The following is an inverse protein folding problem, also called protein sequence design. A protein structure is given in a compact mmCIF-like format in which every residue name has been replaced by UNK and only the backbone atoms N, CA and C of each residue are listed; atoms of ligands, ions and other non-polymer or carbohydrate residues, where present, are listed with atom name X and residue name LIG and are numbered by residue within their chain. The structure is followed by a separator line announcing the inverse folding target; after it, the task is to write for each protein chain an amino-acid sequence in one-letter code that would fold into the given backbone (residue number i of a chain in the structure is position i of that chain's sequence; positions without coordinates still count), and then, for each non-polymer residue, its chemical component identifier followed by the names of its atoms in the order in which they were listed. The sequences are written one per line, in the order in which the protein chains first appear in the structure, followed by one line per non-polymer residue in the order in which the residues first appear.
data_IF_348956352239
#
_entry.id   IF_348956352239
#
_cell.length_a   1.000
_cell.length_b   1.000
_cell.length_c   1.000
_cell.angle_alpha   90.00
_cell.angle_beta   90.00
_cell.angle_gamma   90.00
#
_symmetry.space_group_name_H-M   'P 1'
#
loop_
_entity.id
_entity.type
_entity.pdbx_description
1 polymer ?
#
# COMPACT_ATOMS: atom_id res chain seq x y z
N UNK A 1 -14.85 -12.75 24.97
CA UNK A 1 -14.40 -13.77 24.07
C UNK A 1 -15.04 -13.25 22.65
N UNK A 2 -15.82 -13.07 21.96
CA UNK A 2 -16.67 -12.30 20.68
C UNK A 2 -15.82 -11.36 20.23
N UNK A 3 -15.24 -10.31 21.15
CA UNK A 3 -14.00 -9.26 20.77
C UNK A 3 -12.62 -9.61 20.22
N UNK A 4 -11.96 -10.36 20.95
CA UNK A 4 -10.67 -10.51 20.46
C UNK A 4 -10.77 -11.85 19.68
N UNK A 5 -11.71 -12.00 18.88
CA UNK A 5 -11.96 -12.92 17.48
C UNK A 5 -12.44 -11.86 16.50
N UNK A 6 -13.15 -10.86 16.39
CA UNK A 6 -13.58 -10.28 15.78
C UNK A 6 -11.84 -9.64 15.28
N UNK A 7 -10.87 -8.91 16.64
CA UNK A 7 -9.60 -8.42 16.70
C UNK A 7 -9.13 -9.12 15.45
N UNK A 8 -8.77 -10.67 16.14
CA UNK A 8 -8.08 -11.23 15.11
C UNK A 8 -8.32 -11.47 13.80
N UNK A 9 -9.74 -11.58 13.32
CA UNK A 9 -10.46 -11.94 12.16
C UNK A 9 -9.79 -10.14 11.33
N UNK A 10 -9.68 -8.90 12.11
CA UNK A 10 -9.33 -8.04 11.15
C UNK A 10 -8.32 -7.70 10.96
N UNK A 11 -6.87 -7.94 12.27
CA UNK A 11 -5.86 -8.30 11.77
C UNK A 11 -5.45 -8.64 10.80
N UNK A 12 -6.11 -10.07 10.89
CA UNK A 12 -5.94 -11.09 9.13
C UNK A 12 -6.18 -10.50 8.22
N UNK A 13 -7.12 -9.63 8.18
CA UNK A 13 -8.16 -8.77 6.74
C UNK A 13 -6.87 -7.88 6.83
N UNK A 14 -6.40 -7.36 7.57
CA UNK A 14 -5.94 -5.82 7.36
C UNK A 14 -3.90 -6.58 6.85
N UNK A 15 -3.87 -7.38 6.76
CA UNK A 15 -2.52 -8.40 6.99
C UNK A 15 -2.79 -8.87 5.01
N UNK A 16 -3.81 -9.41 4.56
CA UNK A 16 -4.10 -9.80 3.61
C UNK A 16 -4.41 -8.32 2.94
N UNK A 17 -5.23 -7.35 3.18
CA UNK A 17 -4.57 -6.07 2.64
C UNK A 17 -3.76 -4.97 1.99
N UNK A 18 -2.62 -5.34 3.23
CA UNK A 18 -1.56 -4.61 3.34
C UNK A 18 -0.73 -5.61 1.98
N UNK A 19 -0.60 -6.47 2.00
CA UNK A 19 -0.04 -7.46 1.08
C UNK A 19 -0.66 -7.13 -0.50
N UNK A 20 -1.49 -7.35 -1.06
CA UNK A 20 -2.49 -6.74 -1.91
C UNK A 20 -1.54 -5.56 -2.49
N UNK A 21 -1.93 -4.57 -1.16
CA UNK A 21 -1.21 -2.77 -1.74
C UNK A 21 0.28 -3.05 -2.13
N UNK A 22 0.69 -3.60 -1.32
CA UNK A 22 2.28 -3.77 -1.36
C UNK A 22 2.33 -4.22 -2.84
N UNK A 23 1.91 -5.39 -3.57
CA UNK A 23 1.84 -5.95 -5.38
C UNK A 23 1.34 -4.47 -5.77
N UNK A 24 0.54 -4.02 -5.80
CA UNK A 24 0.06 -3.09 -6.47
C UNK A 24 1.35 -1.55 -6.65
N UNK A 25 1.68 -1.12 -5.80
CA UNK A 25 2.95 -0.38 -4.88
C UNK A 25 4.20 -0.85 -6.26
N UNK A 26 4.45 -2.21 -5.72
CA UNK A 26 5.34 -2.44 -6.46
C UNK A 26 5.42 -2.71 -7.95
N UNK A 27 4.29 -3.16 -8.65
CA UNK A 27 3.75 -2.86 -9.77
C UNK A 27 3.89 -1.83 -10.65
N UNK A 28 3.27 -0.70 -9.98
CA UNK A 28 3.87 0.66 -9.96
C UNK A 28 4.52 1.29 -10.05
N UNK A 29 5.41 0.80 -9.46
CA UNK A 29 6.92 1.26 -9.21
C UNK A 29 7.20 1.00 -10.31
N UNK A 30 7.51 -0.05 -10.35
CA UNK A 30 8.40 -0.62 -11.64
C UNK A 30 7.82 -0.26 -13.44
N UNK A 31 6.70 0.47 -13.20
CA UNK A 31 5.99 1.59 -14.18
C UNK A 31 6.76 3.00 -13.95
N UNK A 32 6.65 3.57 -12.60
CA UNK A 32 7.63 4.85 -12.78
C UNK A 32 6.55 6.01 -12.35
N UNK A 33 5.39 4.95 -12.36
CA UNK A 33 4.02 5.23 -11.70
C UNK A 33 3.86 6.23 -10.27
N UNK A 34 4.84 5.36 -9.31
CA UNK A 34 4.80 5.50 -8.26
C UNK A 34 6.22 5.25 -7.38
N UNK A 35 6.60 6.17 -6.61
CA UNK A 35 8.38 6.49 -6.18
C UNK A 35 7.55 6.42 -4.51
N UNK A 36 7.68 5.55 -3.66
CA UNK A 36 7.91 4.95 -2.09
C UNK A 36 8.92 5.45 -1.66
N UNK A 37 8.94 6.39 -0.42
CA UNK A 37 10.39 6.87 0.39
C UNK A 37 9.71 6.31 1.67
N UNK A 38 10.89 6.27 2.41
CA UNK A 38 10.45 6.00 4.00
C UNK A 38 10.99 7.17 4.63
N UNK A 39 10.19 8.43 5.04
CA UNK A 39 10.34 10.22 5.83
C UNK A 39 9.78 9.88 7.02
N UNK A 40 10.76 10.30 8.34
CA UNK A 40 10.23 10.24 9.29
C UNK A 40 9.55 8.92 10.01
N UNK A 41 10.06 7.89 9.57
CA UNK A 41 9.36 6.45 9.95
C UNK A 41 7.79 5.97 9.33
N UNK A 42 7.44 7.40 8.23
CA UNK A 42 6.54 6.95 7.35
C UNK A 42 6.42 6.86 6.13
N UNK A 43 5.57 5.81 5.57
CA UNK A 43 5.70 5.81 4.34
C UNK A 43 5.50 6.72 3.11
N UNK A 44 6.16 7.42 2.42
CA UNK A 44 4.98 9.11 1.55
C UNK A 44 5.32 8.22 0.34
N UNK A 45 3.94 8.33 -0.20
CA UNK A 45 3.86 7.99 -1.92
C UNK A 45 3.81 8.78 -2.50
N UNK A 46 4.95 9.32 -3.51
CA UNK A 46 5.12 10.41 -4.55
C UNK A 46 4.35 9.80 -5.90
N UNK A 47 3.14 9.70 -6.22
CA UNK A 47 2.59 9.98 -7.57
C UNK A 47 2.66 10.91 -8.84
N UNK A 48 3.62 9.83 -9.49
CA UNK A 48 3.63 10.61 -10.73
C UNK A 48 2.49 11.24 -11.45
N UNK A 49 2.51 12.09 -11.75
CA UNK A 49 1.21 12.63 -12.39
C UNK A 49 2.06 13.00 -14.02
N UNK A 50 1.98 12.08 -14.69
CA UNK A 50 2.36 12.58 -16.34
C UNK A 50 0.73 12.83 -17.18
N UNK A 51 0.80 14.44 -17.24
CA UNK A 51 -0.02 14.11 -18.49
C UNK A 51 -0.14 13.65 -19.58
N UNK A 52 -0.76 12.36 -19.84
CA UNK A 52 -0.75 11.88 -21.14
C UNK A 52 -0.68 12.99 -22.37
N UNK A 53 -0.13 13.53 -22.48
CA UNK A 53 -0.33 14.29 -24.24
C UNK A 53 0.88 13.72 -25.03
N UNK A 54 0.29 12.55 -25.43
CA UNK A 54 0.64 12.08 -26.79
C UNK A 54 -0.25 11.52 -27.42
#
# INVERSE_FOLDING_TARGET
MARAVLERVAARKSRELKAILGGVMESAQSRGEVLVTLERQQPVYHITVAEARR
#
